data_IF_072058424352
#
_entry.id   IF_072058424352
#
_cell.length_a   1.000
_cell.length_b   1.000
_cell.length_c   1.000
_cell.angle_alpha   90.00
_cell.angle_beta   90.00
_cell.angle_gamma   90.00
#
_symmetry.space_group_name_H-M   'P 1'
#
loop_
_entity.id
_entity.type
_entity.pdbx_description
1 polymer ?
#
# COMPACT_ATOMS: atom_id res chain seq x y z
N UNK A 1 -6.46 12.07 17.08
CA UNK A 1 -5.33 11.19 17.61
C UNK A 1 -4.77 12.29 18.43
N UNK A 2 -4.22 13.41 17.78
CA UNK A 2 -3.30 14.22 19.38
C UNK A 2 -4.51 14.87 20.04
N UNK A 3 -5.23 15.12 19.48
CA UNK A 3 -6.72 15.57 20.24
C UNK A 3 -6.44 14.73 22.01
N UNK A 4 -7.21 13.59 21.40
CA UNK A 4 -7.09 12.40 22.71
C UNK A 4 -5.73 12.15 23.22
N UNK A 5 -4.64 12.25 22.85
CA UNK A 5 -3.62 11.75 23.60
C UNK A 5 -3.30 13.15 24.68
N UNK A 6 -3.23 14.21 24.03
CA UNK A 6 -2.94 15.62 24.86
C UNK A 6 -3.88 15.53 25.80
N UNK A 7 -5.37 15.38 25.73
CA UNK A 7 -6.18 15.74 27.11
C UNK A 7 -6.15 14.34 27.62
N UNK A 8 -5.80 13.42 27.55
CA UNK A 8 -5.78 11.98 28.56
C UNK A 8 -4.28 12.56 28.92
N UNK A 9 -3.61 12.79 28.44
CA UNK A 9 -2.14 13.21 29.23
C UNK A 9 -2.43 14.51 30.58
N UNK A 10 -2.47 15.63 29.86
CA UNK A 10 -3.19 16.67 31.18
C UNK A 10 -4.01 16.04 31.92
N UNK A 11 -5.02 15.16 31.73
CA UNK A 11 -6.41 14.17 32.85
C UNK A 11 -5.37 13.63 33.36
N UNK A 12 -4.70 12.94 33.29
CA UNK A 12 -3.44 11.94 34.15
C UNK A 12 -1.90 12.32 34.62
N UNK A 13 -1.84 13.80 34.17
CA UNK A 13 -0.09 14.28 34.51
C UNK A 13 1.13 13.62 33.66
N UNK A 14 0.31 13.05 32.47
CA UNK A 14 1.69 11.48 32.08
C UNK A 14 2.40 13.03 31.63
N UNK A 15 3.37 12.32 31.16
CA UNK A 15 4.77 12.91 30.69
C UNK A 15 4.68 13.15 28.78
N UNK A 16 5.06 14.36 28.85
CA UNK A 16 4.94 14.74 27.40
C UNK A 16 5.22 14.14 26.48
N UNK A 17 4.38 13.92 24.98
CA UNK A 17 4.91 13.63 23.59
C UNK A 17 5.53 14.18 22.76
N UNK A 18 6.47 13.96 22.15
CA UNK A 18 7.48 14.20 20.98
C UNK A 18 6.27 13.59 20.17
N UNK A 19 6.08 14.78 19.04
CA UNK A 19 4.74 14.24 17.83
C UNK A 19 6.32 15.17 16.73
N UNK A 20 5.73 14.00 15.80
CA UNK A 20 6.88 13.96 14.46
C UNK A 20 5.97 13.77 13.41
N UNK A 21 6.52 14.63 12.09
CA UNK A 21 5.76 14.84 11.17
C UNK A 21 7.02 14.46 9.68
N UNK A 22 6.53 12.99 9.08
CA UNK A 22 7.67 12.75 7.76
C UNK A 22 7.31 13.17 6.77
N UNK A 23 7.90 14.28 6.14
CA UNK A 23 7.70 15.16 5.14
C UNK A 23 8.78 14.60 3.95
N UNK A 24 7.85 13.87 2.77
CA UNK A 24 8.69 13.08 1.94
C UNK A 24 8.35 14.18 0.65
N UNK A 25 8.49 15.08 0.89
CA UNK A 25 8.57 15.99 -0.19
C UNK A 25 7.27 16.02 -0.96
N UNK A 26 6.01 15.25 -0.74
CA UNK A 26 5.44 15.49 -1.87
C UNK A 26 4.01 15.73 -1.29
N UNK A 27 4.05 16.11 0.20
CA UNK A 27 2.87 16.39 1.10
C UNK A 27 1.94 17.63 0.30
N UNK A 28 0.43 17.58 0.12
CA UNK A 28 -0.08 18.62 0.04
C UNK A 28 0.42 19.64 0.61
N UNK A 29 0.18 20.81 0.90
CA UNK A 29 0.02 22.47 1.12
C UNK A 29 -1.09 22.14 2.24
N UNK A 30 -2.02 21.64 2.16
CA UNK A 30 -3.26 21.53 2.71
C UNK A 30 -3.02 20.94 3.97
N UNK A 31 -2.13 19.58 3.91
CA UNK A 31 -1.34 19.00 4.99
C UNK A 31 -0.19 19.35 5.94
N UNK A 32 0.24 20.32 5.15
CA UNK A 32 1.33 21.05 6.06
C UNK A 32 1.09 21.92 6.98
N UNK A 33 -0.05 23.13 6.19
CA UNK A 33 -1.20 23.86 7.17
C UNK A 33 -1.66 23.35 7.81
N UNK A 34 -2.15 22.19 7.96
CA UNK A 34 -3.13 21.57 9.00
C UNK A 34 -2.35 20.57 10.14
N UNK A 35 -1.03 20.60 9.46
CA UNK A 35 0.43 19.93 10.90
C UNK A 35 0.42 21.55 11.87
N UNK A 36 0.59 22.55 11.00
CA UNK A 36 1.05 23.74 11.87
C UNK A 36 -0.25 24.26 12.54
N UNK A 37 -1.37 24.37 12.27
CA UNK A 37 -2.57 24.84 12.75
C UNK A 37 -3.25 23.53 14.06
N UNK A 38 -2.59 22.32 14.15
CA UNK A 38 -2.83 21.43 15.39
C UNK A 38 -1.90 21.72 16.14
N UNK A 39 -0.21 21.49 15.76
CA UNK A 39 0.92 22.13 17.13
C UNK A 39 0.13 23.54 17.82
N UNK A 40 -0.03 24.46 16.50
CA UNK A 40 -1.07 25.67 17.26
C UNK A 40 -2.20 26.11 18.49
N UNK A 41 -2.65 25.41 17.79
CA UNK A 41 -4.34 24.76 18.47
C UNK A 41 -3.68 24.04 20.22
N UNK A 42 -2.88 22.80 20.19
CA UNK A 42 -2.56 21.98 21.36
C UNK A 42 -1.06 23.08 21.86
N UNK A 43 -0.54 24.01 21.56
CA UNK A 43 0.86 24.40 21.68
C UNK A 43 2.06 23.17 21.83
N UNK A 44 1.94 22.86 21.11
CA UNK A 44 2.76 21.40 20.95
C UNK A 44 3.59 21.78 19.97
N UNK A 45 5.03 21.28 19.81
CA UNK A 45 5.77 21.23 18.81
C UNK A 45 5.95 19.58 17.83
N UNK A 46 5.62 20.03 16.91
CA UNK A 46 5.45 18.99 15.84
C UNK A 46 6.76 19.23 14.98
N UNK A 47 7.90 18.28 14.95
CA UNK A 47 9.06 18.20 14.38
C UNK A 47 9.27 17.75 13.03
N UNK A 48 9.16 18.29 12.11
CA UNK A 48 9.53 17.71 10.67
C UNK A 48 10.62 17.49 10.71
N UNK A 49 10.70 15.84 9.80
CA UNK A 49 11.52 15.42 9.45
C UNK A 49 11.50 14.72 8.01
N UNK A 50 12.61 15.29 6.93
CA UNK A 50 12.61 14.96 5.74
C UNK A 50 13.83 13.72 5.68
N UNK A 51 13.58 12.79 4.24
CA UNK A 51 14.44 11.85 3.98
C UNK A 51 15.90 12.71 3.13
N UNK A 52 16.93 11.66 3.73
CA UNK A 52 18.28 11.89 2.88
C UNK A 52 17.78 11.49 1.67
N UNK A 53 17.11 10.78 1.00
CA UNK A 53 16.78 10.73 -0.59
C UNK A 53 15.53 10.84 -0.55
N UNK A 54 15.73 11.77 -1.80
CA UNK A 54 13.43 12.40 -1.69
C UNK A 54 13.07 11.47 -2.85
N UNK A 55 12.12 11.70 -3.15
CA UNK A 55 10.81 10.56 -3.40
C UNK A 55 11.24 10.80 -5.25
N UNK A 56 11.74 11.98 -5.48
CA UNK A 56 12.01 11.86 -7.01
C UNK A 56 13.62 10.93 -7.49
N UNK A 57 14.39 11.22 -6.25
CA UNK A 57 15.43 10.67 -6.73
C UNK A 57 15.47 9.46 -6.41
N UNK A 58 14.63 8.88 -5.23
CA UNK A 58 14.79 7.14 -4.90
C UNK A 58 14.16 6.57 -6.02
N UNK A 59 12.89 7.32 -6.49
CA UNK A 59 12.42 6.66 -7.81
C UNK A 59 12.80 6.32 -9.04
N UNK A 60 13.82 7.68 -9.09
CA UNK A 60 14.38 7.80 -10.53
C UNK A 60 16.07 6.27 -10.25
N UNK A 61 16.10 5.83 -9.05
CA UNK A 61 17.29 5.00 -8.87
C UNK A 61 16.66 3.46 -9.05
N UNK A 62 15.64 3.26 -8.14
CA UNK A 62 14.97 1.80 -7.77
C UNK A 62 13.74 1.66 -8.27
N UNK A 63 12.65 2.82 -9.15
CA UNK A 63 11.82 1.98 -9.66
C UNK A 63 10.45 3.10 -8.92
N UNK A 64 9.54 3.15 -9.76
CA UNK A 64 8.28 3.30 -9.23
C UNK A 64 7.03 2.32 -9.04
N UNK A 65 6.19 2.53 -7.73
CA UNK A 65 5.74 1.69 -7.30
C UNK A 65 4.45 1.16 -7.88
N UNK A 66 3.78 -0.15 -8.12
CA UNK A 66 2.76 -0.48 -8.82
C UNK A 66 1.71 -1.40 -7.81
N UNK A 67 0.43 -0.68 -8.54
CA UNK A 67 -0.87 -1.58 -7.69
C UNK A 67 -0.85 -1.32 -6.37
N UNK A 68 0.32 -2.19 -5.76
CA UNK A 68 0.25 -2.55 -4.21
C UNK A 68 1.77 -2.59 -4.04
N UNK A 69 2.19 -2.59 -2.63
CA UNK A 69 3.83 -2.71 -1.81
C UNK A 69 4.07 -4.40 -1.94
N UNK A 70 3.28 -5.39 -2.05
CA UNK A 70 3.28 -6.35 -2.15
C UNK A 70 3.62 -7.02 -3.84
N UNK A 71 2.92 -6.53 -4.45
CA UNK A 71 3.27 -6.85 -5.96
C UNK A 71 4.60 -5.65 -6.31
N UNK A 72 4.35 -4.63 -6.54
CA UNK A 72 5.97 -4.04 -6.24
C UNK A 72 7.04 -4.59 -5.94
N UNK A 73 7.26 -5.40 -4.52
CA UNK A 73 8.54 -5.73 -4.14
C UNK A 73 8.76 -7.09 -4.75
N UNK A 74 7.58 -8.01 -5.48
CA UNK A 74 7.82 -9.01 -6.03
C UNK A 74 8.12 -8.94 -7.37
N UNK A 75 7.58 -7.59 -8.05
CA UNK A 75 7.61 -7.72 -9.48
C UNK A 75 9.31 -6.83 -9.49
N UNK A 76 9.52 -6.32 -8.55
CA UNK A 76 10.98 -6.24 -8.32
C UNK A 76 12.16 -7.07 -8.46
N UNK A 77 11.86 -7.85 -7.71
CA UNK A 77 12.46 -9.09 -7.69
C UNK A 77 12.28 -10.17 -9.16
N UNK A 78 11.24 -10.00 -9.82
CA UNK A 78 11.29 -10.41 -11.22
C UNK A 78 11.75 -10.00 -12.51
N UNK A 79 11.70 -8.43 -12.30
CA UNK A 79 13.09 -7.62 -12.90
C UNK A 79 14.14 -7.70 -12.36
N UNK A 80 14.43 -7.20 -11.60
CA UNK A 80 15.98 -7.78 -10.84
C UNK A 80 17.08 -9.17 -11.32
N UNK A 81 16.09 -10.08 -11.01
CA UNK A 81 16.74 -11.46 -11.62
C UNK A 81 16.47 -12.31 -12.74
N UNK A 82 15.83 -11.63 -13.77
CA UNK A 82 15.73 -11.71 -15.30
C UNK A 82 14.93 -13.14 -14.92
N UNK A 83 13.44 -12.93 -13.94
CA UNK A 83 12.73 -14.50 -13.96
C UNK A 83 11.46 -14.38 -15.41
N UNK A 84 11.69 -15.57 -16.00
CA UNK A 84 10.63 -14.72 -17.06
C UNK A 84 9.37 -15.86 -16.70
N UNK A 85 8.37 -15.30 -16.89
CA UNK A 85 7.35 -15.43 -17.06
C UNK A 85 6.62 -16.79 -17.09
N UNK A 86 7.27 -17.76 -18.23
CA UNK A 86 7.48 -18.79 -18.58
C UNK A 86 7.60 -19.82 -17.37
N UNK A 87 7.92 -19.45 -15.86
CA UNK A 87 8.37 -20.39 -14.64
C UNK A 87 7.00 -20.40 -14.54
N UNK A 88 5.92 -19.94 -14.80
CA UNK A 88 4.70 -20.28 -14.27
C UNK A 88 3.81 -21.93 -14.73
N UNK A 89 4.33 -21.73 -16.27
CA UNK A 89 3.82 -22.44 -16.86
C UNK A 89 4.70 -24.10 -16.62
N UNK A 90 6.46 -24.04 -16.40
CA UNK A 90 6.64 -24.59 -15.46
C UNK A 90 6.23 -25.55 -14.77
N UNK A 91 6.10 -24.71 -13.45
CA UNK A 91 5.41 -24.70 -12.19
C UNK A 91 4.23 -25.45 -12.45
N UNK A 92 2.82 -25.04 -12.94
CA UNK A 92 1.91 -25.58 -13.33
C UNK A 92 1.63 -26.82 -14.39
N UNK A 93 2.56 -27.17 -14.77
CA UNK A 93 2.42 -28.73 -15.85
C UNK A 93 3.65 -29.58 -15.20
N UNK A 94 3.84 -29.11 -13.90
CA UNK A 94 4.84 -30.26 -12.77
C UNK A 94 3.93 -31.21 -12.32
N UNK A 95 4.08 -32.32 -12.53
CA UNK A 95 3.25 -33.25 -11.41
C UNK A 95 3.76 -33.29 -9.98
N UNK A 96 4.92 -32.90 -9.58
CA UNK A 96 5.94 -32.71 -8.45
C UNK A 96 5.91 -31.38 -8.38
N UNK A 97 4.94 -30.53 -7.59
CA UNK A 97 4.92 -28.95 -7.70
C UNK A 97 6.26 -28.57 -6.47
N UNK A 98 7.19 -29.59 -5.04
CA UNK A 98 7.72 -29.27 -4.57
C UNK A 98 9.29 -29.41 -4.83
N UNK A 99 9.16 -30.48 -6.05
CA UNK A 99 10.28 -30.52 -6.85
C UNK A 99 10.56 -29.10 -7.95
N UNK A 100 9.70 -29.20 -8.47
CA UNK A 100 10.07 -27.76 -9.70
C UNK A 100 9.99 -26.84 -8.83
N UNK A 101 9.86 -26.21 -7.68
CA UNK A 101 9.57 -25.25 -6.60
C UNK A 101 11.40 -25.17 -6.10
N UNK A 102 11.57 -26.59 -5.92
CA UNK A 102 13.57 -26.62 -5.46
C UNK A 102 14.55 -25.87 -6.72
N UNK A 103 14.10 -27.01 -8.18
CA UNK A 103 14.65 -26.98 -9.01
C UNK A 103 14.54 -25.12 -9.58
N UNK A 104 13.84 -24.50 -10.10
CA UNK A 104 13.22 -22.91 -9.58
C UNK A 104 14.53 -22.02 -8.85
N UNK A 105 14.12 -22.72 -7.41
CA UNK A 105 15.38 -21.92 -6.58
C UNK A 105 16.72 -22.09 -7.17
N UNK A 106 17.11 -23.14 -7.52
CA UNK A 106 18.49 -23.33 -7.89
C UNK A 106 18.74 -23.12 -8.92
N UNK A 107 18.13 -22.65 -9.89
CA UNK A 107 18.07 -21.87 -11.04
C UNK A 107 18.18 -20.17 -11.20
N UNK A 108 17.81 -19.82 -10.17
CA UNK A 108 17.06 -18.22 -9.95
C UNK A 108 17.53 -17.85 -8.13
N UNK A 109 18.82 -18.35 -7.94
CA UNK A 109 18.99 -17.90 -6.35
C UNK A 109 18.64 -16.80 -6.25
N UNK A 110 18.08 -16.69 -4.63
CA UNK A 110 17.61 -15.36 -4.20
C UNK A 110 15.92 -14.93 -4.72
N UNK A 111 16.12 -15.49 -5.37
CA UNK A 111 14.54 -15.27 -6.05
C UNK A 111 13.05 -15.42 -5.36
N UNK A 112 13.19 -16.40 -4.65
CA UNK A 112 12.30 -17.06 -3.98
C UNK A 112 10.52 -16.09 -3.67
N UNK A 113 11.06 -14.44 -3.18
CA UNK A 113 10.01 -13.70 -2.98
C UNK A 113 9.06 -13.24 -4.52
N UNK A 114 9.97 -13.60 -5.82
CA UNK A 114 9.37 -13.89 -7.61
C UNK A 114 9.16 -14.55 -7.79
N UNK A 115 9.65 -15.98 -7.64
CA UNK A 115 9.24 -17.49 -8.09
C UNK A 115 7.81 -17.67 -6.98
N UNK A 116 7.74 -17.42 -5.37
CA UNK A 116 6.27 -17.87 -5.41
C UNK A 116 5.16 -16.71 -5.28
N UNK A 117 5.91 -15.45 -6.19
CA UNK A 117 4.62 -14.60 -6.84
C UNK A 117 3.77 -15.12 -8.02
N UNK A 118 5.49 -14.91 -8.74
CA UNK A 118 4.70 -15.93 -10.03
C UNK A 118 3.77 -17.18 -10.61
N UNK A 119 4.66 -18.51 -9.99
CA UNK A 119 4.14 -19.46 -9.20
C UNK A 119 2.68 -20.05 -8.69
N UNK A 120 2.36 -18.61 -7.79
CA UNK A 120 1.46 -18.81 -7.02
C UNK A 120 1.63 -19.73 -6.10
N UNK A 121 2.49 -19.56 -5.07
CA UNK A 121 2.92 -21.19 -4.50
C UNK A 121 3.84 -20.33 -3.06
N UNK A 122 4.05 -21.52 -2.23
CA UNK A 122 4.60 -21.15 -0.82
C UNK A 122 6.22 -21.58 -1.20
N UNK A 123 6.75 -21.69 -0.27
CA UNK A 123 8.44 -21.93 -0.27
C UNK A 123 8.70 -23.22 -0.48
N UNK A 124 7.56 -24.03 0.00
CA UNK A 124 7.59 -26.26 0.08
C UNK A 124 6.79 -26.13 -1.38
N UNK A 125 6.48 -25.42 -2.41
CA UNK A 125 5.79 -25.62 -3.54
C UNK A 125 4.61 -25.95 -3.52
N UNK A 126 4.19 -25.87 -2.18
CA UNK A 126 2.47 -26.05 -2.29
C UNK A 126 1.68 -24.57 -2.98
N UNK A 127 0.36 -24.89 -3.92
CA UNK A 127 -0.35 -23.52 -4.31
C UNK A 127 -1.21 -22.97 -2.85
N UNK A 128 -0.55 -21.67 -3.29
CA UNK A 128 -1.27 -20.57 -2.73
C UNK A 128 -3.17 -20.26 -3.50
N UNK A 129 -3.87 -20.06 -2.51
CA UNK A 129 -5.40 -19.38 -3.16
C UNK A 129 -5.00 -17.87 -3.43
N UNK A 130 -5.46 -17.32 -4.24
CA UNK A 130 -5.93 -15.82 -4.77
C UNK A 130 -5.51 -14.97 -3.38
N UNK A 131 -4.46 -15.04 -2.58
CA UNK A 131 -4.47 -13.72 -1.38
C UNK A 131 -3.51 -12.86 -2.15
N UNK A 132 -3.00 -11.68 -1.10
CA UNK A 132 -2.71 -10.72 -1.79
C UNK A 132 -0.81 -11.08 -1.91
N UNK A 133 0.01 -11.98 -1.55
CA UNK A 133 1.10 -12.36 -1.81
C UNK A 133 1.36 -12.99 -3.15
N UNK A 134 0.12 -13.10 -3.95
CA UNK A 134 0.03 -13.90 -5.31
C UNK A 134 -0.38 -13.27 -6.35
N UNK A 135 0.39 -13.39 -8.00
CA UNK A 135 0.04 -12.53 -9.00
C UNK A 135 -1.86 -12.63 -9.76
N UNK A 136 -2.23 -13.89 -9.07
CA UNK A 136 -3.80 -14.15 -9.26
C UNK A 136 -4.13 -13.35 -8.24
N UNK A 137 -3.86 -12.97 -7.50
CA UNK A 137 -4.25 -11.94 -6.08
C UNK A 137 -5.51 -10.92 -7.43
N UNK A 138 -4.78 -10.07 -8.39
CA UNK A 138 -5.32 -9.16 -8.83
C UNK A 138 -5.49 -10.07 -10.51
N UNK A 139 -6.89 -9.97 -10.63
CA UNK A 139 -7.42 -11.09 -11.97
C UNK A 139 -6.94 -10.59 -13.43
N UNK A 140 -6.17 -11.88 -14.19
CA UNK A 140 -5.74 -11.31 -15.13
C UNK A 140 -4.16 -10.73 -15.25
N UNK A 141 -3.78 -9.90 -14.00
CA UNK A 141 -2.64 -9.66 -14.06
C UNK A 141 -1.40 -10.50 -14.65
N UNK A 142 -1.08 -11.76 -14.67
CA UNK A 142 0.04 -12.29 -15.12
C UNK A 142 0.07 -12.20 -16.70
N UNK A 143 -1.07 -12.73 -17.20
CA UNK A 143 -1.97 -12.73 -18.58
C UNK A 143 -0.82 -11.23 -18.99
N UNK A 144 -1.61 -10.17 -18.81
CA UNK A 144 -1.64 -8.97 -19.27
C UNK A 144 -0.40 -8.60 -19.24
N UNK A 145 0.26 -8.65 -17.74
CA UNK A 145 2.30 -8.28 -17.88
C UNK A 145 2.80 -9.22 -18.89
N UNK A 146 2.68 -10.54 -18.97
CA UNK A 146 3.07 -11.18 -19.60
C UNK A 146 3.26 -10.83 -21.38
N UNK A 147 1.74 -10.33 -21.52
CA UNK A 147 1.31 -10.08 -23.41
C UNK A 147 2.22 -8.29 -23.41
N UNK A 148 2.17 -7.65 -22.45
CA UNK A 148 2.63 -6.29 -21.78
C UNK A 148 3.82 -6.31 -21.16
N UNK A 149 4.77 -6.21 -21.26
CA UNK A 149 6.09 -6.36 -20.50
C UNK A 149 6.60 -4.79 -19.70
N UNK A 150 6.49 -4.55 -18.51
CA UNK A 150 6.49 -3.17 -17.86
C UNK A 150 7.79 -2.59 -18.59
N UNK A 151 7.47 -1.46 -19.25
CA UNK A 151 8.89 -0.53 -20.05
C UNK A 151 9.64 0.42 -18.77
N UNK A 152 8.82 0.18 -17.52
CA UNK A 152 10.12 0.67 -16.48
C UNK A 152 10.01 -0.20 -15.13
N UNK A 153 11.33 0.28 -14.59
CA UNK A 153 11.29 -0.19 -13.10
C UNK A 153 10.41 -0.36 -12.07
N UNK A 154 10.17 -1.43 -11.86
CA UNK A 154 8.63 -1.29 -10.55
C UNK A 154 9.81 -1.21 -9.14
N UNK A 155 9.34 -0.48 -8.35
CA UNK A 155 9.83 -0.79 -6.96
C UNK A 155 9.16 0.02 -5.85
N UNK A 156 8.31 -0.83 -4.73
CA UNK A 156 7.95 0.24 -3.89
C UNK A 156 9.27 0.78 -2.63
N UNK A 157 10.57 0.64 -3.31
CA UNK A 157 11.48 1.42 -2.22
C UNK A 157 11.77 2.70 -2.12
N UNK A 158 10.87 3.98 -2.52
CA UNK A 158 10.30 4.74 -2.71
C UNK A 158 9.69 5.23 -0.79
N UNK A 159 9.09 4.25 -0.12
CA UNK A 159 8.71 4.54 0.89
C UNK A 159 9.58 3.83 2.07
N UNK A 160 10.49 2.82 1.17
CA UNK A 160 11.64 2.65 2.72
C UNK A 160 12.57 3.81 2.67
N UNK A 161 12.97 4.12 1.88
CA UNK A 161 14.06 5.66 1.72
C UNK A 161 13.33 6.82 1.98
N UNK A 162 12.20 7.14 1.83
CA UNK A 162 11.21 8.36 2.42
C UNK A 162 10.28 8.19 3.75
N UNK A 163 10.42 7.68 4.37
CA UNK A 163 9.48 7.13 5.45
C UNK A 163 10.04 6.11 6.29
N UNK A 164 10.32 4.79 5.84
CA UNK A 164 10.49 3.98 6.87
C UNK A 164 11.79 4.11 7.81
N UNK A 165 13.04 4.44 6.76
CA UNK A 165 14.60 4.74 7.31
C UNK A 165 14.58 5.84 8.41
N UNK A 166 13.71 6.83 8.10
CA UNK A 166 13.71 7.98 8.75
C UNK A 166 12.95 7.90 10.11
N UNK A 167 11.98 7.47 9.95
CA UNK A 167 11.34 6.67 10.95
C UNK A 167 11.84 6.21 12.11
N UNK A 168 12.70 4.89 11.27
CA UNK A 168 13.26 4.15 12.37
C UNK A 168 14.55 4.45 13.33
N UNK A 169 15.14 5.53 12.44
CA UNK A 169 16.03 6.72 12.84
C UNK A 169 15.38 7.31 14.23
N UNK A 170 14.70 8.09 13.93
CA UNK A 170 13.69 9.11 14.96
C UNK A 170 13.08 8.07 16.15
N UNK A 171 12.53 6.97 15.94
CA UNK A 171 12.07 6.18 17.03
C UNK A 171 13.11 5.25 17.83
N UNK A 172 14.47 4.55 17.57
CA UNK A 172 15.45 4.39 18.12
C UNK A 172 15.70 4.97 19.93
N UNK A 173 15.15 6.26 19.60
CA UNK A 173 15.67 6.82 20.86
C UNK A 173 14.20 6.75 21.69
N UNK A 174 13.04 6.64 21.82
CA UNK A 174 12.34 6.64 22.76
C UNK A 174 11.52 4.70 22.88
N UNK A 175 11.15 4.60 24.14
CA UNK A 175 10.95 3.71 24.65
C UNK A 175 9.65 2.88 23.89
N UNK A 176 8.06 3.87 23.65
CA UNK A 176 7.04 3.86 23.16
C UNK A 176 6.87 4.82 22.03
N UNK A 177 6.45 4.02 21.20
CA UNK A 177 6.00 4.62 19.76
C UNK A 177 4.19 4.64 19.80
N UNK A 178 3.79 5.69 19.49
CA UNK A 178 2.39 6.14 19.65
C UNK A 178 1.78 5.71 18.01
N UNK A 179 0.73 5.16 17.70
CA UNK A 179 -0.12 5.65 16.39
C UNK A 179 -1.17 5.41 16.16
N UNK A 180 -2.12 6.20 15.39
CA UNK A 180 -3.05 6.29 15.08
C UNK A 180 -3.69 5.73 14.30
N UNK A 181 -3.63 4.16 14.11
CA UNK A 181 -3.52 3.13 13.43
C UNK A 181 -4.88 2.17 14.27
N UNK A 182 -5.81 2.23 13.28
CA UNK A 182 -7.14 1.46 13.70
C UNK A 182 -7.41 0.18 12.72
N UNK A 183 -8.20 -0.55 13.29
CA UNK A 183 -8.50 -2.00 13.12
C UNK A 183 -9.69 -1.58 12.28
N UNK A 184 -10.28 -0.28 12.11
CA UNK A 184 -11.69 -0.31 11.41
C UNK A 184 -10.85 -0.23 9.09
N UNK A 185 -9.54 0.23 9.80
CA UNK A 185 -8.99 0.86 8.20
C UNK A 185 -8.49 -0.63 7.73
N UNK A 186 -8.55 -2.10 8.27
CA UNK A 186 -8.71 -2.98 7.62
C UNK A 186 -7.78 -3.24 6.76
N UNK A 187 -7.65 -4.53 6.25
CA UNK A 187 -6.45 -5.43 5.14
C UNK A 187 -5.21 -5.83 6.51
N UNK A 188 -3.95 -5.86 6.27
CA UNK A 188 -3.19 -6.40 6.88
C UNK A 188 -3.31 -6.05 9.09
N UNK A 189 -3.95 -5.01 8.66
CA UNK A 189 -3.74 -4.59 10.23
C UNK A 189 -5.14 -5.35 11.30
N UNK A 190 -6.09 -5.88 10.54
CA UNK A 190 -7.00 -6.24 11.27
C UNK A 190 -6.93 -7.89 11.12
N UNK A 191 -5.70 -8.55 10.60
CA UNK A 191 -5.49 -9.76 10.45
C UNK A 191 -4.04 -10.10 11.94
N UNK A 192 -4.30 -11.38 12.55
CA UNK A 192 -3.69 -11.68 13.34
C UNK A 192 -2.17 -12.03 12.65
N UNK A 193 -1.00 -11.90 12.56
CA UNK A 193 -0.34 -12.87 12.52
C UNK A 193 0.07 -13.98 13.07
N UNK A 194 0.29 -15.22 12.38
CA UNK A 194 0.80 -16.20 12.95
C UNK A 194 2.08 -16.56 13.88
N UNK A 195 2.90 -15.06 13.78
CA UNK A 195 4.66 -15.14 13.99
C UNK A 195 4.30 -13.81 15.00
N UNK A 196 3.19 -12.88 15.21
CA UNK A 196 3.24 -11.77 15.99
C UNK A 196 1.56 -11.48 16.15
N UNK A 197 1.29 -12.47 16.99
CA UNK A 197 -0.11 -11.82 17.51
C UNK A 197 -0.41 -10.93 18.42
N UNK A 198 0.97 -9.76 18.39
CA UNK A 198 0.48 -9.01 19.50
C UNK A 198 0.07 -7.77 18.38
N UNK A 199 0.83 -8.39 17.27
CA UNK A 199 0.24 -6.60 16.21
C UNK A 199 -0.77 -6.55 15.76
N UNK A 200 -1.72 -7.22 16.45
CA UNK A 200 -3.36 -6.65 15.98
C UNK A 200 -3.91 -6.84 18.16
N UNK A 201 -2.74 -5.88 19.01
CA UNK A 201 -3.60 -5.41 19.77
C UNK A 201 -3.59 -3.95 20.05
N UNK A 202 -4.13 -3.35 21.01
CA UNK A 202 -3.67 -2.16 21.15
C UNK A 202 -2.78 -1.48 22.02
N UNK A 203 -2.12 -2.48 22.21
CA UNK A 203 -0.58 -2.22 22.89
C UNK A 203 0.32 -3.45 22.79
N UNK A 204 1.47 -3.25 22.44
CA UNK A 204 2.50 -4.77 22.09
C UNK A 204 3.98 -4.31 22.70
N UNK A 205 4.82 -5.16 22.91
CA UNK A 205 6.05 -5.12 23.22
C UNK A 205 6.82 -5.32 21.57
N UNK A 206 7.82 -5.14 21.17
CA UNK A 206 8.76 -5.40 19.84
C UNK A 206 9.84 -6.24 20.37
N UNK A 207 10.00 -6.89 19.39
CA UNK A 207 11.16 -7.71 19.67
C UNK A 207 12.52 -6.86 20.45
N UNK A 208 12.96 -5.66 19.94
CA UNK A 208 13.90 -4.52 20.58
C UNK A 208 13.45 -4.24 22.16
N UNK A 209 12.46 -4.73 22.66
CA UNK A 209 12.13 -4.45 23.80
C UNK A 209 11.16 -3.02 23.83
N UNK A 210 10.83 -2.29 22.57
CA UNK A 210 10.41 -1.14 22.46
C UNK A 210 8.80 -1.22 23.14
N UNK A 211 7.82 -0.27 23.25
CA UNK A 211 6.91 -0.49 23.15
C UNK A 211 5.83 -0.25 21.73
N UNK A 212 4.90 -0.52 21.61
CA UNK A 212 4.23 0.12 20.18
C UNK A 212 2.35 0.54 21.12
N UNK A 213 2.21 1.50 21.54
CA UNK A 213 0.80 1.70 22.08
C UNK A 213 -0.51 2.26 20.65
N UNK A 214 -1.63 1.83 20.38
CA UNK A 214 -2.70 2.42 19.03
C UNK A 214 -4.03 2.44 19.66
N UNK A 215 -4.11 3.86 20.03
CA UNK A 215 -4.69 4.21 21.23
C UNK A 215 -6.14 4.54 20.37
N UNK A 216 -6.45 4.16 19.32
CA UNK A 216 -7.77 4.54 18.60
C UNK A 216 -7.49 3.11 17.47
N UNK A 217 -6.80 1.89 17.94
CA UNK A 217 -7.04 0.82 17.40
C UNK A 217 -8.57 0.17 17.76
N UNK A 218 -9.74 0.25 18.18
CA UNK A 218 -10.85 0.09 18.14
C UNK A 218 -11.73 1.09 18.41
N UNK A 219 -11.33 2.08 17.90
CA UNK A 219 -12.05 3.27 17.33
C UNK A 219 -12.83 3.10 15.91
N UNK A 220 -14.05 2.59 15.95
CA UNK A 220 -15.10 3.00 14.54
C UNK A 220 -15.24 3.89 13.92
N UNK A 221 -15.64 3.98 12.48
CA UNK A 221 -16.25 4.91 11.73
C UNK A 221 -16.81 5.86 12.25
N UNK A 222 -17.83 5.44 12.98
CA UNK A 222 -19.08 5.74 14.00
C UNK A 222 -18.53 6.79 14.96
N UNK A 223 -17.34 6.13 16.34
CA UNK A 223 -16.81 6.60 17.08
C UNK A 223 -16.19 7.54 16.61
N UNK A 224 -15.51 7.69 15.63
CA UNK A 224 -14.95 8.57 15.16
C UNK A 224 -15.28 9.91 14.77
N UNK A 225 -16.37 9.70 13.85
CA UNK A 225 -17.68 10.61 13.71
C UNK A 225 -18.19 11.51 14.85
N UNK A 226 -18.16 10.78 15.59
CA UNK A 226 -18.90 11.05 16.99
C UNK A 226 -18.26 11.90 17.74
N UNK A 227 -17.15 11.55 18.05
CA UNK A 227 -15.68 12.40 18.64
C UNK A 227 -15.66 13.99 17.84
N UNK A 228 -15.91 13.61 16.55
CA UNK A 228 -15.10 14.81 15.91
C UNK A 228 -16.33 16.03 16.50
N UNK A 229 -17.56 15.31 16.13
CA UNK A 229 -18.98 16.66 16.45
C UNK A 229 -18.74 16.92 17.87
N UNK A 230 -18.65 15.85 18.92
CA UNK A 230 -18.21 16.72 20.36
C UNK A 230 -17.42 17.14 20.79
N UNK A 231 -15.82 17.42 19.98
CA UNK A 231 -15.21 18.14 20.73
C UNK A 231 -14.64 19.31 19.46
N UNK A 232 -15.49 19.49 18.46
CA UNK A 232 -15.45 20.32 17.02
C UNK A 232 -13.69 19.73 16.88
N UNK A 233 -13.51 18.80 15.89
CA UNK A 233 -12.57 18.36 15.29
C UNK A 233 -12.77 18.92 14.25
N UNK A 234 -11.90 19.54 13.49
CA UNK A 234 -11.56 19.70 12.30
C UNK A 234 -10.53 18.57 11.04
N UNK A 235 -10.74 18.34 10.31
CA UNK A 235 -9.42 17.47 9.68
C UNK A 235 -8.85 18.41 8.52
N UNK A 236 -8.09 17.87 8.13
CA UNK A 236 -7.16 18.50 6.91
C UNK A 236 -8.24 18.75 5.94
N UNK A 237 -8.28 19.94 5.07
CA UNK A 237 -8.89 20.75 3.84
C UNK A 237 -8.88 19.63 2.39
N UNK A 238 -7.73 18.76 2.79
CA UNK A 238 -8.16 17.42 1.86
C UNK A 238 -8.78 16.71 2.09
N UNK A 239 -9.10 16.74 3.32
CA UNK A 239 -10.64 15.95 3.64
C UNK A 239 -11.85 16.30 3.62
N UNK A 240 -11.92 17.19 3.83
CA UNK A 240 -13.03 18.81 4.20
C UNK A 240 -13.53 19.27 3.03
N UNK A 241 -12.26 19.54 2.03
CA UNK A 241 -12.43 20.23 1.37
C UNK A 241 -12.46 19.96 -0.49
N UNK A 242 -11.24 19.13 -0.18
CA UNK A 242 -10.73 18.45 -1.23
C UNK A 242 -11.44 17.05 -1.68
N UNK A 243 -12.31 16.45 -0.93
CA UNK A 243 -13.15 15.25 -0.59
C UNK A 243 -12.22 14.07 -0.77
N UNK A 244 -11.07 13.99 -0.64
CA UNK A 244 -9.85 12.56 -0.29
C UNK A 244 -10.72 11.71 1.02
N UNK A 245 -10.84 10.58 0.80
CA UNK A 245 -11.08 10.01 1.88
C UNK A 245 -9.92 9.40 2.73
N UNK A 246 -8.26 9.25 2.09
CA UNK A 246 -7.63 8.73 2.87
C UNK A 246 -6.55 10.10 2.44
N UNK A 247 -5.45 10.45 3.30
CA UNK A 247 -4.74 11.20 2.91
C UNK A 247 -2.96 10.35 3.17
N UNK A 248 -1.79 10.96 1.86
CA UNK A 248 -0.36 9.73 1.94
C UNK A 248 0.38 10.40 1.23
N UNK A 249 1.23 10.08 0.98
CA UNK A 249 2.02 10.49 -0.12
C UNK A 249 1.19 11.22 -1.26
N UNK A 250 1.01 12.03 -1.74
CA UNK A 250 0.19 12.51 -2.56
C UNK A 250 0.36 11.84 -4.41
N UNK A 251 -0.53 11.15 -4.54
CA UNK A 251 -0.45 10.48 -6.11
C UNK A 251 0.29 9.07 -5.79
N UNK A 252 0.82 8.16 -4.80
CA UNK A 252 1.12 7.42 -4.82
C UNK A 252 0.73 6.10 -5.64
N UNK A 253 1.11 5.87 -6.64
CA UNK A 253 0.49 4.26 -7.49
C UNK A 253 0.38 3.30 -6.68
N UNK A 254 0.48 3.03 -5.95
CA UNK A 254 -0.35 2.34 -4.52
C UNK A 254 -1.69 2.49 -4.67
N UNK A 255 -2.05 3.43 -4.59
CA UNK A 255 -3.69 3.55 -4.67
C UNK A 255 -4.48 3.39 -5.26
N UNK A 256 -5.37 2.95 -5.69
CA UNK A 256 -6.07 2.26 -6.76
C UNK A 256 -7.02 3.46 -7.24
N UNK A 257 -7.11 4.43 -6.48
CA UNK A 257 -7.50 5.83 -7.10
C UNK A 257 -6.77 6.92 -7.07
N UNK A 258 -5.53 6.51 -7.08
CA UNK A 258 -4.86 7.56 -7.28
C UNK A 258 -4.94 8.94 -8.29
N UNK A 259 -5.07 8.37 -9.52
CA UNK A 259 -5.55 9.48 -10.56
C UNK A 259 -6.98 10.15 -10.28
N UNK A 260 -8.07 9.39 -9.95
CA UNK A 260 -8.66 10.59 -9.16
C UNK A 260 -8.95 11.15 -8.22
N UNK A 261 -8.21 10.69 -7.63
CA UNK A 261 -7.58 11.69 -6.66
C UNK A 261 -7.03 12.81 -6.71
N UNK A 262 -5.91 12.50 -7.33
CA UNK A 262 -5.28 13.67 -8.16
C UNK A 262 -5.98 14.60 -8.90
N UNK A 263 -7.30 14.05 -9.95
CA UNK A 263 -8.47 15.54 -10.58
C UNK A 263 -9.29 16.15 -9.76
N UNK A 264 -9.34 15.45 -8.14
CA UNK A 264 -9.81 16.07 -7.10
C UNK A 264 -8.89 17.37 -6.55
N UNK A 265 -7.83 17.20 -6.48
CA UNK A 265 -6.55 17.74 -5.75
C UNK A 265 -6.08 19.07 -6.75
N UNK A 266 -5.89 18.93 -7.95
CA UNK A 266 -5.66 19.64 -9.39
C UNK A 266 -5.85 20.92 -8.88
N UNK A 267 -7.38 21.26 -9.13
CA UNK A 267 -8.00 22.82 -8.43
C UNK A 267 -7.28 23.59 -7.77
N UNK A 268 -6.80 22.99 -6.49
CA UNK A 268 -6.36 23.78 -5.06
C UNK A 268 -4.94 23.64 -5.49
N UNK A 269 -4.19 22.49 -5.81
CA UNK A 269 -2.76 22.27 -5.30
C UNK A 269 -1.79 21.92 -6.95
N UNK A 270 -2.18 22.58 -8.03
CA UNK A 270 -1.61 21.85 -9.92
C UNK A 270 -0.25 21.43 -9.69
N UNK A 271 0.47 22.07 -8.96
CA UNK A 271 1.96 21.81 -8.95
C UNK A 271 2.42 20.70 -8.45
N UNK A 272 1.75 20.05 -7.11
CA UNK A 272 1.72 18.86 -6.23
C UNK A 272 1.37 17.50 -7.30
N UNK A 273 -0.05 17.99 -8.22
CA UNK A 273 -0.51 17.08 -9.19
C UNK A 273 0.31 17.09 -10.36
N UNK A 274 0.81 17.96 -10.83
CA UNK A 274 2.54 18.21 -11.91
C UNK A 274 3.60 17.26 -11.31
N UNK A 275 3.77 17.41 -10.20
CA UNK A 275 4.72 16.30 -9.71
C UNK A 275 4.74 15.12 -9.67
N UNK A 276 3.60 14.84 -9.24
CA UNK A 276 3.18 13.41 -9.18
C UNK A 276 2.55 12.49 -10.12
N UNK A 277 2.52 13.32 -11.61
CA UNK A 277 2.31 12.71 -12.82
C UNK A 277 3.71 12.91 -12.99
N UNK A 278 5.11 13.64 -13.04
CA UNK A 278 6.05 13.37 -13.45
C UNK A 278 6.89 12.18 -12.90
N UNK A 279 6.62 11.64 -11.60
CA UNK A 279 6.64 10.95 -10.77
C UNK A 279 6.10 9.50 -10.89
N UNK A 280 4.97 9.30 -11.21
CA UNK A 280 4.37 8.09 -11.01
C UNK A 280 3.17 7.84 -12.84
N UNK A 281 3.74 8.67 -13.29
CA UNK A 281 2.69 9.00 -14.42
C UNK A 281 2.84 7.15 -15.30
N UNK A 282 3.74 7.06 -15.84
CA UNK A 282 4.09 5.67 -16.20
C UNK A 282 3.22 4.12 -15.71
N UNK A 283 3.51 4.29 -13.67
CA UNK A 283 2.64 3.38 -13.76
C UNK A 283 1.35 3.59 -13.34
N UNK A 284 0.41 4.83 -13.42
CA UNK A 284 -0.61 5.21 -13.67
C UNK A 284 -1.02 5.11 -14.94
N UNK A 285 -0.29 5.36 -16.16
CA UNK A 285 -0.66 4.99 -17.90
C UNK A 285 -0.60 3.03 -17.97
N UNK A 286 0.26 2.62 -16.96
CA UNK A 286 0.34 0.72 -17.57
C UNK A 286 -0.78 0.60 -16.13
N UNK A 287 -0.62 1.01 -15.23
CA UNK A 287 -2.20 0.80 -14.57
C UNK A 287 -3.59 1.06 -15.28
N UNK A 288 -3.76 1.93 -16.05
CA UNK A 288 -4.49 2.14 -17.08
C UNK A 288 -4.88 1.01 -18.00
N UNK A 289 -4.14 1.17 -18.97
CA UNK A 289 -3.58 -0.70 -19.69
C UNK A 289 -3.93 -1.43 -19.20
N UNK A 290 -3.82 -2.48 -17.86
CA UNK A 290 -4.29 -3.60 -16.97
C UNK A 290 -6.02 -3.34 -16.77
N UNK A 291 -6.08 -2.15 -16.32
CA UNK A 291 -7.85 -2.00 -16.00
C UNK A 291 -8.36 -2.47 -17.71
N UNK A 292 -8.35 -1.63 -18.25
CA UNK A 292 -8.63 -1.98 -19.57
C UNK A 292 -8.85 -3.29 -20.07
N UNK A 293 -7.77 -3.95 -19.77
CA UNK A 293 -7.40 -5.32 -20.61
C UNK A 293 -8.59 -6.04 -19.58
N UNK A 294 -8.09 -5.92 -18.46
CA UNK A 294 -8.98 -6.73 -17.36
C UNK A 294 -10.78 -6.44 -17.66
N UNK A 295 -11.03 -5.19 -18.03
CA UNK A 295 -12.61 -5.41 -18.37
C UNK A 295 -13.32 -5.93 -19.66
N UNK A 296 -11.73 -6.01 -20.78
CA UNK A 296 -12.49 -6.66 -22.03
C UNK A 296 -12.21 -8.11 -21.80
N UNK A 297 -11.45 -8.37 -21.09
CA UNK A 297 -10.97 -10.36 -20.43
C UNK A 297 -12.20 -10.44 -19.42
N UNK A 298 -12.78 -9.84 -18.95
CA UNK A 298 -14.15 -10.15 -17.81
C UNK A 298 -15.51 -10.24 -18.90
N UNK A 299 -15.46 -8.94 -20.04
CA UNK A 299 -16.39 -9.37 -20.88
C UNK A 299 -16.37 -10.74 -21.68
N UNK A 300 -15.14 -11.09 -22.47
CA UNK A 300 -15.07 -12.13 -23.56
C UNK A 300 -15.59 -13.43 -22.54
N UNK A 301 -15.08 -13.40 -20.93
CA UNK A 301 -15.35 -14.31 -20.14
C UNK A 301 -17.29 -14.33 -20.31
N UNK A 302 -17.66 -13.57 -19.77
CA UNK A 302 -19.23 -13.32 -19.77
C UNK A 302 -19.88 -13.61 -21.14
N UNK A 303 -19.47 -13.03 -22.32
CA UNK A 303 -19.59 -13.60 -23.64
C UNK A 303 -19.50 -15.02 -23.76
N UNK A 304 -18.25 -16.04 -23.39
CA UNK A 304 -18.39 -17.28 -23.41
C UNK A 304 -19.41 -18.23 -22.22
N UNK A 305 -19.66 -17.43 -21.40
CA UNK A 305 -21.00 -18.16 -20.78
C UNK A 305 -21.97 -17.84 -20.74
N UNK A 306 -22.45 -17.10 -22.05
CA UNK A 306 -23.86 -17.21 -21.84
C UNK A 306 -23.68 -17.75 -24.01
N UNK A 307 -24.81 -19.09 -23.25
CA UNK A 307 -24.93 -19.86 -24.14
C UNK A 307 -26.13 -19.11 -24.88
N UNK A 308 -26.25 -18.75 -26.22
CA UNK A 308 -27.47 -18.50 -27.05
C UNK A 308 -28.19 -19.70 -27.40
N UNK A 309 -29.56 -19.15 -27.68
CA UNK A 309 -30.36 -19.78 -27.59
C UNK A 309 -30.66 -20.65 -28.78
N UNK A 310 -29.69 -20.39 -29.78
CA UNK A 310 -29.25 -21.24 -30.61
C UNK A 310 -28.70 -22.30 -30.47
N UNK A 311 -27.79 -22.09 -29.66
CA UNK A 311 -26.94 -23.22 -28.81
C UNK A 311 -27.24 -24.37 -28.21
N UNK A 312 -28.66 -24.11 -28.23
CA UNK A 312 -29.53 -25.29 -27.82
C UNK A 312 -30.26 -26.55 -28.84
N UNK A 313 -29.24 -27.74 -29.18
CA UNK A 313 -29.68 -28.66 -30.15
C UNK A 313 -30.75 -29.50 -29.46
N UNK A 314 -31.76 -28.98 -30.20
CA UNK A 314 -33.28 -29.66 -30.12
C UNK A 314 -34.68 -29.21 -29.64
N UNK A 315 -34.89 -27.93 -30.81
CA UNK A 315 -36.12 -27.02 -31.11
C UNK A 315 -36.13 -26.70 -31.92
N UNK A 316 -36.00 -27.19 -33.24
CA UNK A 316 -36.50 -26.79 -34.79
C UNK A 316 -38.46 -26.33 -34.34
N UNK A 317 -38.64 -25.50 -35.16
CA UNK A 317 -40.28 -25.11 -35.49
C UNK A 317 -41.23 -26.30 -35.69
#
# INVERSE_FOLDING_TARGET
MLDLVERTRIMFGLPEIKYCFFNTGLEMEATKRHVKEVADKYGVEITEYRPKKNIVQSTREHGIPFMSKIVSAAMETVQKKGLPFSIREEYDNAEDKAKIRQELRERYPKSEQGINFLCCCNRDGEPRPNIQLVIDSSKYLYEFMKENPCDFKISAKCCDYCKKQVAHKVQKDYEMIITGERRDEGGMRSVPKSEDANGTMCFSETSSGQFRLKPLYYVSDADKAWYKERYGIRYSDAYEVYGLKRTGCCGCSISSKAVEDLEKIRPYEPNVVKAAWNIFGDSYRYRQKYNDFRRMKQAEAKKGGQMSIEDIPGVMP
#
